data_IF_083655064470
#
_entry.id   IF_083655064470
#
_cell.length_a   1.000
_cell.length_b   1.000
_cell.length_c   1.000
_cell.angle_alpha   90.00
_cell.angle_beta   90.00
_cell.angle_gamma   90.00
#
_symmetry.space_group_name_H-M   'P 1'
#
loop_
_entity.id
_entity.type
_entity.pdbx_description
1 polymer ?
#
# COMPACT_ATOMS: atom_id res chain seq x y z
N UNK A 1 3.05 7.01 20.25
CA UNK A 1 2.92 7.53 19.00
C UNK A 1 1.87 8.14 18.44
N UNK A 2 1.73 9.81 18.17
CA UNK A 2 0.54 10.16 18.06
C UNK A 2 -0.14 10.09 17.23
N UNK A 3 -1.43 10.11 17.29
CA UNK A 3 -2.85 9.70 16.21
C UNK A 3 -2.67 11.40 15.30
N UNK A 4 -1.76 12.42 15.09
CA UNK A 4 -1.86 13.64 14.48
C UNK A 4 -1.04 13.06 13.81
N UNK A 5 0.16 12.17 13.67
CA UNK A 5 1.17 11.68 12.65
C UNK A 5 0.39 10.67 11.39
N UNK A 6 -0.26 9.81 11.78
CA UNK A 6 -1.34 9.03 10.93
C UNK A 6 -1.95 9.95 10.20
N UNK A 7 -2.54 11.17 10.25
CA UNK A 7 -3.30 12.12 9.93
C UNK A 7 -2.18 12.77 8.99
N UNK A 8 -1.36 13.22 9.59
CA UNK A 8 -0.18 14.07 8.58
C UNK A 8 0.21 13.29 7.26
N UNK A 9 0.46 12.19 7.42
CA UNK A 9 1.14 11.17 6.32
C UNK A 9 -0.07 11.01 5.18
N UNK A 10 -1.45 10.63 6.06
CA UNK A 10 -2.77 10.53 4.80
C UNK A 10 -2.90 11.52 3.97
N UNK A 11 -2.94 13.18 4.66
CA UNK A 11 -2.52 14.40 3.71
C UNK A 11 -1.65 14.69 2.91
N UNK A 12 -0.39 14.85 3.76
CA UNK A 12 0.50 14.77 2.54
C UNK A 12 0.86 13.65 1.61
N UNK A 13 0.12 12.45 1.65
CA UNK A 13 0.52 11.09 0.63
C UNK A 13 -0.92 11.78 -0.52
N UNK A 14 -2.12 11.77 -0.25
CA UNK A 14 -3.20 12.07 -0.97
C UNK A 14 -2.58 13.76 -1.59
N UNK A 15 -2.19 14.67 -1.08
CA UNK A 15 -1.51 16.27 -1.46
C UNK A 15 -0.78 15.83 -2.79
N UNK A 16 0.36 15.29 -2.53
CA UNK A 16 1.13 14.99 -3.19
C UNK A 16 0.67 13.72 -4.65
N UNK A 17 -0.39 12.66 -4.50
CA UNK A 17 -1.02 11.90 -5.53
C UNK A 17 -1.60 12.57 -6.25
N UNK A 18 -2.22 13.89 -5.49
CA UNK A 18 -3.11 14.32 -6.39
C UNK A 18 -2.41 15.64 -7.53
N UNK A 19 -1.29 15.70 -7.14
CA UNK A 19 -0.44 17.15 -8.01
C UNK A 19 0.75 16.25 -8.84
N UNK A 20 1.17 14.89 -8.75
CA UNK A 20 2.34 14.29 -9.34
C UNK A 20 1.55 12.87 -9.80
N UNK A 21 0.60 12.59 -9.26
CA UNK A 21 -0.41 11.06 -9.67
C UNK A 21 0.01 10.20 -9.30
N UNK A 22 1.50 9.91 -8.43
CA UNK A 22 2.34 8.73 -8.04
C UNK A 22 2.79 9.31 -6.86
N UNK A 23 3.63 8.52 -6.33
CA UNK A 23 4.56 8.51 -5.16
C UNK A 23 6.08 8.81 -5.42
N UNK A 24 6.63 9.84 -4.69
CA UNK A 24 8.32 9.83 -4.42
C UNK A 24 9.34 8.82 -3.53
N UNK A 25 9.96 8.01 -3.42
CA UNK A 25 10.53 7.04 -2.84
C UNK A 25 10.30 7.69 -0.56
N UNK A 26 10.30 9.17 -0.89
CA UNK A 26 10.26 9.25 0.92
C UNK A 26 8.91 9.07 1.52
N UNK A 27 7.74 9.29 0.29
CA UNK A 27 6.57 9.02 0.94
C UNK A 27 6.29 7.51 0.96
N UNK A 28 6.51 6.95 -0.07
CA UNK A 28 6.49 5.60 -0.21
C UNK A 28 7.04 4.55 0.82
N UNK A 29 7.81 5.32 1.37
CA UNK A 29 8.62 4.64 2.32
C UNK A 29 8.15 5.05 3.64
N UNK A 30 7.49 5.95 4.12
CA UNK A 30 6.75 6.13 5.11
C UNK A 30 5.49 5.39 5.13
N UNK A 31 4.97 5.34 4.43
CA UNK A 31 3.32 4.34 4.33
C UNK A 31 4.00 3.04 4.61
N UNK A 32 4.83 2.64 4.02
CA UNK A 32 5.50 1.10 3.90
C UNK A 32 5.91 0.87 4.98
N UNK A 33 6.66 1.92 5.70
CA UNK A 33 6.99 1.09 7.64
C UNK A 33 6.20 1.43 8.28
N UNK A 34 5.17 2.41 7.84
CA UNK A 34 4.15 2.30 8.86
C UNK A 34 3.27 0.95 9.18
N UNK A 35 3.24 0.42 7.65
CA UNK A 35 2.20 -0.74 7.79
C UNK A 35 2.85 -1.66 8.33
N UNK A 36 4.24 -1.80 7.88
CA UNK A 36 5.15 -2.96 8.53
C UNK A 36 6.65 -2.79 8.78
N UNK A 37 6.95 -2.09 9.70
CA UNK A 37 8.78 -2.59 9.94
C UNK A 37 9.41 -3.56 9.55
N UNK A 38 9.11 -4.52 9.74
CA UNK A 38 9.56 -5.48 9.33
C UNK A 38 10.61 -5.79 7.77
N UNK A 39 10.06 -5.11 6.69
CA UNK A 39 10.36 -4.99 5.24
C UNK A 39 10.79 -3.79 5.20
N UNK A 40 11.45 -3.33 6.41
CA UNK A 40 12.19 -1.67 5.65
C UNK A 40 13.40 -1.98 4.85
N UNK A 41 14.19 -2.64 4.93
CA UNK A 41 15.40 -2.70 4.19
C UNK A 41 14.52 -3.02 2.88
N UNK A 42 13.89 -3.63 2.73
CA UNK A 42 13.63 -3.93 1.41
C UNK A 42 12.69 -2.95 0.34
N UNK A 43 11.90 -2.40 1.28
CA UNK A 43 11.36 -0.95 0.82
C UNK A 43 12.36 0.22 0.57
N UNK A 44 13.57 0.09 1.23
CA UNK A 44 14.66 1.29 1.11
C UNK A 44 15.58 0.61 -0.55
N UNK A 45 15.66 -0.66 -0.82
CA UNK A 45 16.51 -1.17 -2.17
C UNK A 45 15.33 -0.74 -3.38
N UNK A 46 14.07 -0.47 -3.46
CA UNK A 46 13.57 0.06 -4.59
C UNK A 46 13.84 1.68 -5.16
N UNK A 47 14.33 1.79 -5.82
CA UNK A 47 14.88 3.15 -6.87
C UNK A 47 13.90 4.15 -7.07
N UNK A 48 13.61 5.50 -7.11
CA UNK A 48 12.68 6.85 -6.79
C UNK A 48 12.09 6.67 -8.36
N UNK A 49 12.61 6.03 -9.28
CA UNK A 49 12.25 6.15 -10.98
C UNK A 49 11.13 4.95 -10.67
N UNK A 50 11.17 3.58 -10.60
CA UNK A 50 10.55 2.10 -10.68
C UNK A 50 9.09 2.62 -9.76
N UNK A 51 9.38 3.89 -8.32
CA UNK A 51 8.33 3.77 -7.50
C UNK A 51 7.48 4.75 -8.02
N UNK A 52 7.54 6.16 -9.05
CA UNK A 52 6.78 6.83 -9.83
C UNK A 52 6.33 6.27 -10.32
N UNK A 53 6.63 5.48 -11.29
CA UNK A 53 6.42 4.45 -12.31
C UNK A 53 5.31 3.59 -11.80
N UNK A 54 5.42 2.78 -11.72
CA UNK A 54 4.85 1.67 -10.72
C UNK A 54 3.73 2.34 -9.70
N UNK A 55 3.49 3.30 -9.40
CA UNK A 55 2.58 3.95 -8.57
C UNK A 55 1.89 4.61 -9.35
N UNK A 56 2.15 5.38 -10.58
CA UNK A 56 1.51 6.29 -11.20
C UNK A 56 0.62 5.08 -12.57
N UNK A 57 1.56 4.00 -12.75
CA UNK A 57 0.26 3.22 -13.29
C UNK A 57 -0.84 2.39 -12.77
N UNK A 58 -0.53 2.17 -11.23
CA UNK A 58 -1.56 1.48 -10.14
C UNK A 58 -2.29 2.69 -10.05
N UNK A 59 -2.16 4.20 -10.23
CA UNK A 59 -2.74 5.25 -9.40
C UNK A 59 -3.93 5.35 -10.61
N UNK A 60 -3.53 5.32 -12.07
CA UNK A 60 -4.12 5.67 -13.58
C UNK A 60 -5.17 4.75 -13.81
N UNK A 61 -4.91 3.14 -13.46
CA UNK A 61 -5.56 2.41 -13.94
C UNK A 61 -6.61 2.24 -14.03
N UNK A 62 -7.82 2.03 -14.79
CA UNK A 62 -8.98 1.28 -14.99
C UNK A 62 -9.42 -0.15 -14.26
N UNK A 63 -8.64 -1.05 -14.15
CA UNK A 63 -8.42 -2.74 -13.89
C UNK A 63 -8.31 -2.15 -12.36
N UNK A 64 -9.05 -2.57 -11.85
CA UNK A 64 -8.45 -3.21 -10.18
C UNK A 64 -7.75 -4.63 -9.62
N UNK A 65 -7.83 -5.28 -10.46
CA UNK A 65 -6.61 -6.32 -10.46
C UNK A 65 -5.20 -5.68 -10.43
N UNK A 66 -4.97 -4.95 -12.07
CA UNK A 66 -4.13 -4.55 -12.48
C UNK A 66 -3.39 -3.38 -11.31
N UNK A 67 -4.34 -2.36 -10.67
CA UNK A 67 -3.78 -1.78 -9.40
C UNK A 67 -3.31 -1.98 -8.40
N UNK A 68 -3.85 -3.52 -7.89
CA UNK A 68 -2.73 -3.68 -6.98
C UNK A 68 -1.62 -4.70 -7.30
N UNK A 69 -2.00 -5.65 -8.20
CA UNK A 69 -0.99 -6.65 -8.30
C UNK A 69 -0.25 -5.71 -8.91
N UNK A 70 -0.02 -4.23 -9.80
CA UNK A 70 1.29 -3.64 -10.18
C UNK A 70 1.89 -3.36 -8.56
N UNK A 71 1.48 -2.82 -8.02
CA UNK A 71 2.03 -2.72 -6.66
C UNK A 71 3.28 -3.76 -6.05
N UNK A 72 2.93 -5.21 -6.02
CA UNK A 72 3.46 -6.38 -5.66
C UNK A 72 5.03 -6.35 -6.42
N UNK A 73 5.19 -5.60 -7.63
CA UNK A 73 6.36 -6.01 -8.47
C UNK A 73 7.54 -4.89 -7.53
N UNK A 74 7.09 -3.69 -6.40
CA UNK A 74 7.75 -3.25 -5.67
C UNK A 74 8.41 -4.02 -4.44
N UNK A 75 10.24 -4.10 -4.48
CA UNK A 75 10.29 -4.71 -3.15
C UNK A 75 10.08 -4.57 -1.80
N UNK A 76 9.55 -6.10 -1.14
CA UNK A 76 9.46 -5.76 0.07
C UNK A 76 7.37 -5.36 0.60
N UNK A 77 7.26 -5.03 -1.15
CA UNK A 77 5.27 -4.81 -1.14
C UNK A 77 4.31 -6.11 -1.44
N UNK A 78 4.00 -6.88 -0.57
CA UNK A 78 2.66 -7.58 -0.97
C UNK A 78 1.44 -7.02 -0.92
N UNK A 79 0.45 -7.92 -1.39
CA UNK A 79 -0.96 -7.40 -1.04
C UNK A 79 -1.24 -6.87 0.24
N UNK A 80 -1.23 -6.90 1.74
CA UNK A 80 -0.67 -6.44 2.74
C UNK A 80 -0.72 -5.00 2.96
N UNK A 81 0.86 -4.29 2.12
CA UNK A 81 1.15 -3.45 1.96
C UNK A 81 0.75 -2.51 0.76
N UNK A 82 0.19 -3.21 0.09
CA UNK A 82 -0.20 -2.82 -1.27
C UNK A 82 -1.87 -2.21 -1.11
N UNK A 83 -2.55 -2.88 -0.58
CA UNK A 83 -3.96 -2.39 0.44
C UNK A 83 -3.38 -1.30 1.19
N UNK A 84 -2.78 -1.37 1.42
CA UNK A 84 -2.32 0.22 2.96
C UNK A 84 -1.40 1.17 1.83
N UNK A 85 -0.89 0.93 0.65
CA UNK A 85 -1.02 2.10 0.14
C UNK A 85 -2.23 2.76 -1.05
N UNK A 86 -2.83 1.98 -1.22
CA UNK A 86 -4.21 2.28 -2.09
C UNK A 86 -5.06 2.72 -1.13
N UNK A 87 -5.30 2.27 0.25
CA UNK A 87 -6.23 3.01 1.07
C UNK A 87 -5.74 4.13 1.32
N UNK A 88 -4.52 4.51 1.55
CA UNK A 88 -3.76 5.76 2.35
C UNK A 88 -3.95 6.86 0.90
N UNK A 89 -3.58 6.37 -0.13
CA UNK A 89 -3.58 7.24 -1.25
C UNK A 89 -4.81 7.75 -1.94
N UNK A 90 -6.04 6.87 -1.80
CA UNK A 90 -7.29 7.20 -1.96
C UNK A 90 -8.47 6.94 -0.68
N UNK A 91 -9.03 8.34 -0.42
CA UNK A 91 -9.55 8.39 0.37
C UNK A 91 -11.18 7.60 0.44
N UNK A 92 -11.29 7.23 1.30
CA UNK A 92 -12.15 5.85 1.65
C UNK A 92 -12.62 4.52 0.74
N UNK A 93 -11.88 4.09 -0.64
CA UNK A 93 -11.71 3.46 -1.46
C UNK A 93 -11.17 2.08 -1.52
N UNK A 94 -10.39 1.80 -0.52
CA UNK A 94 -10.07 0.32 -0.81
C UNK A 94 -10.23 0.22 1.25
N UNK A 95 -10.05 -0.97 1.03
CA UNK A 95 -9.37 -1.98 2.85
C UNK A 95 -8.53 -2.31 2.91
N UNK A 96 -8.08 -1.99 3.67
CA UNK A 96 -6.69 -2.54 4.40
C UNK A 96 -6.84 -4.16 4.44
N UNK A 97 -5.99 -4.94 3.62
CA UNK A 97 -5.30 -6.07 3.65
C UNK A 97 -4.50 -6.06 5.48
N UNK A 98 -5.30 -6.31 6.48
CA UNK A 98 -4.51 -6.88 7.57
C UNK A 98 -4.34 -8.25 8.33
N UNK A 99 -3.52 -8.74 8.28
CA UNK A 99 -3.55 -10.17 8.92
C UNK A 99 -4.12 -10.67 10.48
N UNK A 100 -3.86 -9.28 11.28
CA UNK A 100 -4.64 -9.27 12.11
C UNK A 100 -5.90 -9.60 12.55
N UNK A 101 -6.73 -8.78 11.30
CA UNK A 101 -7.82 -8.40 11.43
C UNK A 101 -8.37 -9.90 11.50
N UNK A 102 -7.44 -10.62 10.20
CA UNK A 102 -8.26 -11.52 9.75
C UNK A 102 -7.83 -12.77 11.31
N UNK A 103 -6.60 -12.81 11.86
CA UNK A 103 -6.83 -13.67 13.27
C UNK A 103 -8.11 -13.53 13.94
N UNK A 104 -8.28 -12.24 14.27
CA UNK A 104 -9.41 -11.92 14.97
C UNK A 104 -11.03 -12.24 14.29
N UNK A 105 -10.63 -12.35 13.47
CA UNK A 105 -12.03 -13.01 12.91
C UNK A 105 -12.17 -14.72 12.65
N UNK A 106 -11.53 -15.22 13.25
CA UNK A 106 -11.06 -16.57 13.45
C UNK A 106 -10.42 -17.33 12.01
N UNK A 107 -9.85 -16.23 11.02
CA UNK A 107 -9.60 -17.12 10.44
C UNK A 107 -8.22 -17.43 9.67
N UNK A 108 -8.19 -19.18 9.34
CA UNK A 108 -7.36 -19.62 9.60
C UNK A 108 -6.18 -19.35 8.23
N UNK A 109 -5.40 -18.22 8.60
CA UNK A 109 -4.01 -17.29 8.08
C UNK A 109 -3.26 -18.47 6.93
N UNK A 110 -3.17 -19.90 7.42
CA UNK A 110 -2.49 -20.80 6.87
C UNK A 110 -2.81 -21.67 5.99
N UNK A 111 -4.47 -21.26 5.86
CA UNK A 111 -4.89 -22.03 4.83
C UNK A 111 -6.06 -20.95 3.59
N UNK A 112 -4.96 -19.19 3.64
CA UNK A 112 -5.72 -18.80 3.19
C UNK A 112 -5.09 -18.20 1.92
N UNK A 113 -5.35 -17.81 0.92
CA UNK A 113 -4.27 -17.50 -0.32
C UNK A 113 -4.69 -15.92 -0.15
N UNK A 114 -3.91 -15.51 0.12
CA UNK A 114 -3.93 -14.04 -0.33
C UNK A 114 -3.51 -13.70 -1.74
N UNK A 115 -4.50 -13.10 -2.06
CA UNK A 115 -4.81 -13.13 -3.74
C UNK A 115 -5.61 -11.54 -3.83
N UNK A 116 -6.00 -11.31 -4.97
CA UNK A 116 -6.88 -10.15 -5.84
C UNK A 116 -7.74 -10.55 -4.96
N UNK A 117 -8.66 -11.79 -4.84
CA UNK A 117 -10.27 -11.99 -4.92
C UNK A 117 -10.20 -11.70 -3.56
N UNK A 118 -9.86 -12.10 -3.10
CA UNK A 118 -9.57 -12.14 -1.01
C UNK A 118 -9.69 -10.68 -0.78
N UNK A 119 -9.09 -9.90 -1.44
CA UNK A 119 -8.66 -8.22 -1.26
C UNK A 119 -9.85 -7.70 -1.76
N UNK A 120 -10.60 -8.05 -3.05
CA UNK A 120 -11.42 -7.55 -3.72
C UNK A 120 -13.34 -7.58 -3.08
N UNK A 121 -13.09 -9.18 -2.01
CA UNK A 121 -14.21 -9.35 -1.32
C UNK A 121 -14.95 -8.38 -0.24
#
# INVERSE_FOLDING_TARGET
>A
MDYSDKNVLKEKARNFVKEKGCLNKKIFYEICRWKSTRQTKRYQENNEADIKEITKFAFSTKSERLRIDSLTILSGVQYPTASALLHICFKNRYPILDFRALWSLSVDISKVTINYELWSS
#
